data_IF_327807669963
#
_entry.id   IF_327807669963
#
_cell.length_a   1.000
_cell.length_b   1.000
_cell.length_c   1.000
_cell.angle_alpha   90.00
_cell.angle_beta   90.00
_cell.angle_gamma   90.00
#
_symmetry.space_group_name_H-M   'P 1'
#
loop_
_entity.id
_entity.type
_entity.pdbx_description
1 polymer ?
#
# COMPACT_ATOMS: atom_id res chain seq x y z
N UNK A 1 -12.56 -4.54 5.99
CA UNK A 1 -11.45 -5.65 5.41
C UNK A 1 -10.23 -5.96 6.50
N UNK A 2 -10.32 -5.13 7.64
CA UNK A 2 -8.89 -5.10 8.80
C UNK A 2 -9.41 -5.80 10.28
N UNK A 3 -8.83 -6.97 10.73
CA UNK A 3 -9.17 -7.50 11.91
C UNK A 3 -7.49 -6.93 12.93
N UNK A 4 -7.70 -6.79 14.44
CA UNK A 4 -6.91 -7.21 15.07
C UNK A 4 -6.11 -8.04 15.87
N UNK A 5 -4.96 -8.48 15.51
CA UNK A 5 -4.28 -9.93 15.95
C UNK A 5 -2.99 -9.55 16.43
N UNK A 6 -3.00 -9.59 17.69
CA UNK A 6 -1.39 -9.57 18.93
C UNK A 6 -1.11 -7.80 18.76
N UNK A 7 -1.63 -7.14 18.59
CA UNK A 7 -1.99 -5.72 19.07
C UNK A 7 -1.01 -4.98 16.77
N UNK A 8 -1.69 -5.92 16.38
CA UNK A 8 -1.48 -5.16 14.80
C UNK A 8 -2.30 -5.33 14.24
N UNK A 9 -2.69 -4.83 13.03
CA UNK A 9 -3.67 -4.87 11.92
C UNK A 9 -3.45 -6.39 11.59
N UNK A 10 -3.95 -7.26 10.41
CA UNK A 10 -4.03 -8.16 10.11
C UNK A 10 -5.56 -8.45 9.24
N UNK A 11 -5.28 -9.47 7.85
CA UNK A 11 -5.99 -8.77 6.81
C UNK A 11 -7.29 -10.46 7.08
N UNK A 12 -8.71 -9.54 7.00
CA UNK A 12 -9.65 -11.22 6.76
C UNK A 12 -9.68 -11.58 5.79
N UNK A 13 -9.21 -13.09 6.26
CA UNK A 13 -9.25 -14.23 5.24
C UNK A 13 -10.56 -14.64 4.65
N UNK A 14 -11.43 -13.50 5.02
CA UNK A 14 -12.72 -14.45 4.70
C UNK A 14 -13.41 -13.10 3.90
N UNK A 15 -14.28 -13.24 3.23
CA UNK A 15 -15.93 -12.62 2.77
C UNK A 15 -17.23 -13.10 2.97
N UNK A 16 -18.10 -12.66 3.70
CA UNK A 16 -19.16 -13.31 3.91
C UNK A 16 -20.08 -12.20 2.98
N UNK A 17 -21.07 -13.33 2.53
CA UNK A 17 -22.66 -12.40 1.74
C UNK A 17 -23.15 -13.55 2.41
N UNK A 18 -23.98 -12.47 3.57
CA UNK A 18 -25.37 -12.56 4.03
C UNK A 18 -26.91 -11.87 3.65
N UNK A 19 -27.75 -12.05 3.73
CA UNK A 19 -28.89 -12.00 3.62
C UNK A 19 -29.94 -11.49 5.44
N UNK A 20 -30.36 -10.39 5.38
CA UNK A 20 -30.47 -10.02 6.89
C UNK A 20 -32.06 -9.18 6.36
N UNK A 21 -33.22 -9.74 7.03
CA UNK A 21 -34.43 -9.23 6.10
C UNK A 21 -34.82 -8.55 5.21
N UNK A 22 -34.63 -9.42 4.31
CA UNK A 22 -34.24 -9.63 2.79
C UNK A 22 -33.64 -8.97 1.98
N UNK A 23 -32.66 -8.20 2.86
CA UNK A 23 -31.60 -7.20 2.11
C UNK A 23 -30.22 -8.28 2.12
N UNK A 24 -29.06 -8.02 1.18
CA UNK A 24 -28.23 -8.58 0.94
C UNK A 24 -27.11 -7.28 1.90
N UNK A 25 -26.20 -8.07 1.99
CA UNK A 25 -25.38 -7.57 2.93
C UNK A 25 -23.38 -8.21 2.87
N UNK A 26 -22.93 -7.60 2.82
CA UNK A 26 -21.11 -7.97 2.53
C UNK A 26 -20.40 -7.76 3.65
N UNK A 27 -19.61 -9.22 4.50
CA UNK A 27 -18.90 -8.55 5.34
C UNK A 27 -17.47 -9.37 5.10
N UNK A 28 -16.23 -8.72 5.87
CA UNK A 28 -15.25 -9.47 6.20
C UNK A 28 -14.66 -9.75 6.98
N UNK A 29 -14.50 -11.37 7.88
CA UNK A 29 -13.95 -11.79 8.77
C UNK A 29 -12.97 -12.80 9.15
N UNK A 30 -12.30 -12.36 9.66
CA UNK A 30 -11.42 -13.76 10.44
C UNK A 30 -12.42 -15.15 10.93
N UNK A 31 -13.22 -15.23 11.19
CA UNK A 31 -13.58 -16.12 11.96
C UNK A 31 -15.38 -16.92 11.34
N UNK A 32 -14.96 -17.42 10.28
CA UNK A 32 -15.91 -18.14 9.81
C UNK A 32 -17.23 -18.78 11.00
N UNK A 33 -16.41 -19.12 11.78
CA UNK A 33 -17.59 -20.63 13.00
C UNK A 33 -18.55 -19.25 13.04
N UNK A 34 -17.95 -18.09 14.25
CA UNK A 34 -18.64 -17.32 14.41
C UNK A 34 -19.94 -16.90 13.77
N UNK A 35 -19.75 -16.30 12.25
CA UNK A 35 -20.83 -15.72 11.27
C UNK A 35 -21.89 -17.54 11.10
N UNK A 36 -21.30 -18.56 11.13
CA UNK A 36 -22.04 -19.73 10.88
C UNK A 36 -23.27 -19.60 12.48
N UNK A 37 -22.70 -19.44 13.65
CA UNK A 37 -22.92 -19.72 14.82
C UNK A 37 -24.25 -18.84 14.92
N UNK A 38 -24.15 -17.19 14.56
CA UNK A 38 -24.63 -15.83 14.26
C UNK A 38 -26.21 -16.38 13.44
N UNK A 39 -25.72 -16.90 11.70
CA UNK A 39 -26.77 -17.22 11.61
C UNK A 39 -28.19 -18.22 11.45
N UNK A 40 -27.48 -19.29 12.49
CA UNK A 40 -28.09 -20.07 13.44
C UNK A 40 -29.00 -19.47 14.68
N UNK A 41 -28.51 -18.95 15.16
CA UNK A 41 -29.22 -17.96 16.38
C UNK A 41 -30.42 -17.64 15.54
N UNK A 42 -30.50 -16.38 14.71
CA UNK A 42 -30.82 -15.47 14.13
C UNK A 42 -31.86 -15.72 12.85
N UNK A 43 -33.32 -16.14 13.13
CA UNK A 43 -33.97 -16.82 11.74
C UNK A 43 -34.09 -15.71 10.79
N UNK A 44 -33.86 -14.07 11.25
CA UNK A 44 -33.63 -13.90 9.99
C UNK A 44 -32.60 -13.12 9.64
N UNK A 45 -31.53 -14.23 9.74
CA UNK A 45 -29.79 -13.89 8.98
C UNK A 45 -29.83 -15.34 8.69
N UNK A 46 -29.27 -15.31 7.37
CA UNK A 46 -28.83 -16.09 6.69
C UNK A 46 -27.92 -16.01 5.35
N UNK A 47 -26.95 -17.20 5.61
CA UNK A 47 -25.46 -17.04 4.68
C UNK A 47 -26.11 -17.33 3.61
N UNK A 48 -25.19 -15.98 2.61
CA UNK A 48 -25.82 -16.71 1.05
C UNK A 48 -24.40 -17.51 0.91
N UNK A 49 -23.29 -16.82 0.93
CA UNK A 49 -21.88 -17.28 1.02
C UNK A 49 -20.74 -17.00 1.76
N UNK A 50 -19.79 -17.89 1.56
CA UNK A 50 -18.42 -17.67 1.99
C UNK A 50 -17.14 -18.03 1.48
N UNK A 51 -16.65 -16.79 0.98
CA UNK A 51 -15.62 -16.88 0.13
C UNK A 51 -14.38 -16.67 0.57
N UNK A 52 -13.13 -17.22 0.13
CA UNK A 52 -11.79 -16.96 0.90
C UNK A 52 -11.36 -15.24 -0.54
N UNK A 53 -10.82 -14.76 0.69
CA UNK A 53 -10.23 -13.36 0.16
C UNK A 53 -8.70 -13.57 -0.48
N UNK A 54 -8.60 -12.89 -2.24
CA UNK A 54 -7.64 -13.15 -2.61
C UNK A 54 -7.57 -11.45 -2.44
N UNK A 55 -6.47 -10.97 -2.22
CA UNK A 55 -6.10 -9.48 -1.95
C UNK A 55 -5.04 -9.32 -3.39
N UNK A 56 -5.24 -8.08 -4.12
CA UNK A 56 -4.50 -8.12 -4.96
C UNK A 56 -2.83 -7.56 -4.40
N UNK A 57 -2.20 -7.18 -5.47
CA UNK A 57 -0.74 -6.94 -5.15
C UNK A 57 -0.56 -5.35 -4.47
N UNK A 58 -1.70 -3.99 -5.12
CA UNK A 58 -1.89 -3.15 -4.71
C UNK A 58 -2.57 -3.14 -3.19
N UNK A 59 -3.27 -3.69 -2.85
CA UNK A 59 -4.06 -4.18 -1.11
C UNK A 59 -3.30 -4.14 -0.41
N UNK A 60 -2.00 -5.37 -0.59
CA UNK A 60 -1.04 -5.57 -0.10
C UNK A 60 0.28 -4.98 0.34
N UNK A 61 0.37 -3.96 -0.80
CA UNK A 61 1.45 -3.09 -0.71
C UNK A 61 0.93 -2.17 0.12
N UNK A 62 -0.84 -1.62 0.35
CA UNK A 62 -1.66 -0.58 1.03
C UNK A 62 -1.42 -1.25 2.64
N UNK A 63 -1.48 -2.64 2.71
CA UNK A 63 -1.89 -2.91 4.24
C UNK A 63 -0.36 -3.11 4.84
N UNK A 64 0.54 -2.98 4.16
CA UNK A 64 2.32 -3.34 5.12
C UNK A 64 2.44 -1.39 5.43
N UNK A 65 1.58 -1.23 4.93
CA UNK A 65 1.75 0.38 5.35
C UNK A 65 1.63 0.95 6.59
N UNK A 66 0.02 0.38 6.62
CA UNK A 66 -0.58 0.27 8.30
C UNK A 66 -0.34 -0.63 9.29
N UNK A 67 -0.04 -1.62 8.62
CA UNK A 67 0.05 -3.21 9.84
C UNK A 67 0.44 -2.51 11.28
N UNK A 68 0.92 -1.26 11.89
CA UNK A 68 1.74 -1.02 13.11
C UNK A 68 1.02 -0.23 13.20
N UNK A 69 -0.31 0.75 12.47
CA UNK A 69 -0.51 1.76 12.94
C UNK A 69 -1.75 1.21 14.48
N UNK A 70 -1.32 2.66 14.76
CA UNK A 70 -2.81 2.79 16.33
C UNK A 70 -4.07 2.26 15.86
N UNK A 71 -4.97 1.83 16.37
CA UNK A 71 -6.35 1.41 16.52
C UNK A 71 -7.16 2.05 15.82
N UNK A 72 -7.01 3.14 16.44
CA UNK A 72 -8.32 4.43 16.77
C UNK A 72 -9.15 4.86 15.26
N UNK A 73 -8.16 3.95 14.41
CA UNK A 73 -8.54 4.82 12.92
C UNK A 73 -8.90 3.77 12.05
N UNK A 74 -9.54 2.36 12.15
CA UNK A 74 -9.42 1.07 11.46
C UNK A 74 -9.86 1.17 10.45
N UNK A 75 -11.63 2.10 10.66
CA UNK A 75 -12.53 2.56 9.40
C UNK A 75 -11.74 2.46 8.20
N UNK A 76 -10.89 3.72 8.63
CA UNK A 76 -10.15 4.68 7.37
C UNK A 76 -9.37 3.70 7.31
N UNK A 77 -8.31 3.21 7.73
CA UNK A 77 -7.30 2.15 7.26
C UNK A 77 -7.90 0.85 6.00
N UNK A 78 -9.00 0.60 6.49
CA UNK A 78 -9.71 -0.15 6.17
C UNK A 78 -10.32 0.02 4.70
N UNK A 79 -10.75 1.01 4.67
CA UNK A 79 -10.88 2.14 3.02
C UNK A 79 -9.85 2.35 2.42
N UNK A 80 -8.90 2.63 3.38
CA UNK A 80 -7.29 2.89 2.40
C UNK A 80 -7.18 1.98 1.66
N UNK A 81 -6.79 0.59 2.54
CA UNK A 81 -6.34 -1.20 2.13
C UNK A 81 -7.24 -1.59 0.66
N UNK A 82 -8.52 -0.92 0.86
CA UNK A 82 -10.09 -1.98 0.20
C UNK A 82 -9.94 -1.04 -1.38
N UNK A 83 -9.92 0.57 -1.21
CA UNK A 83 -9.87 1.54 -1.86
C UNK A 83 -9.04 2.30 -2.63
N UNK A 84 -8.29 2.17 -1.69
CA UNK A 84 -7.52 3.07 -1.83
C UNK A 84 -7.44 4.52 -1.21
N UNK A 85 -8.55 4.71 -0.60
CA UNK A 85 -8.97 6.38 -0.21
C UNK A 85 -8.25 6.64 0.63
N UNK A 86 -7.18 7.78 0.28
CA UNK A 86 -6.01 8.29 1.36
C UNK A 86 -6.49 9.88 1.06
N UNK A 87 -7.05 10.13 2.31
CA UNK A 87 -7.89 11.90 2.39
C UNK A 87 -6.62 12.57 2.88
N UNK A 88 -5.86 13.33 1.67
CA UNK A 88 -4.59 14.20 2.16
C UNK A 88 -4.73 15.66 1.92
N UNK A 89 -5.40 16.34 2.01
CA UNK A 89 -5.59 17.55 1.78
C UNK A 89 -5.85 18.26 3.00
N UNK A 90 -5.91 17.74 4.51
CA UNK A 90 -5.82 18.89 5.82
C UNK A 90 -5.90 17.25 6.51
N UNK A 91 -4.46 16.56 6.60
CA UNK A 91 -4.14 15.87 7.16
C UNK A 91 -3.31 16.98 8.29
N UNK A 92 -3.83 17.05 9.42
CA UNK A 92 -3.78 17.32 11.02
C UNK A 92 -2.00 16.72 11.33
N UNK A 93 -1.74 17.17 12.16
CA UNK A 93 -0.56 16.85 12.77
C UNK A 93 -0.41 15.39 13.52
N UNK A 94 -1.76 15.04 13.99
CA UNK A 94 -2.08 13.96 14.64
C UNK A 94 -2.60 13.08 13.81
N UNK A 95 -3.04 13.21 12.40
CA UNK A 95 -3.62 11.81 11.39
C UNK A 95 -2.99 10.94 11.52
N UNK A 96 -3.28 9.66 11.61
CA UNK A 96 -2.26 8.60 11.30
C UNK A 96 -1.37 8.77 9.41
N UNK A 97 -2.44 8.88 8.79
CA UNK A 97 -1.63 8.80 7.31
C UNK A 97 -0.50 9.85 7.13
N UNK A 98 -0.14 10.77 8.38
CA UNK A 98 0.84 11.58 8.18
C UNK A 98 2.17 10.72 8.22
N UNK A 99 2.19 10.20 8.76
CA UNK A 99 3.70 9.19 8.77
C UNK A 99 3.78 8.80 7.41
N UNK A 100 2.80 7.69 6.61
CA UNK A 100 2.46 7.06 5.54
C UNK A 100 2.76 8.48 4.15
N UNK A 101 2.10 9.42 3.71
CA UNK A 101 2.76 10.41 3.44
C UNK A 101 3.71 10.84 3.69
N UNK A 102 4.04 11.60 4.26
CA UNK A 102 5.97 11.33 4.38
C UNK A 102 6.63 10.44 4.04
N UNK A 103 6.68 8.62 4.24
CA UNK A 103 7.47 7.90 3.76
C UNK A 103 7.49 7.88 2.37
N UNK A 104 6.42 7.77 2.04
CA UNK A 104 6.30 7.72 0.31
C UNK A 104 6.75 9.28 -0.70
N UNK A 105 6.59 10.46 0.04
CA UNK A 105 7.80 11.63 0.07
C UNK A 105 8.69 11.87 -0.12
N UNK A 106 9.39 10.95 1.06
CA UNK A 106 10.79 10.93 1.38
C UNK A 106 11.15 9.54 0.31
N UNK A 107 10.72 8.46 -0.16
CA UNK A 107 10.75 7.40 -1.16
C UNK A 107 11.00 8.61 -2.55
N UNK A 108 9.86 8.97 -2.92
CA UNK A 108 10.37 9.78 -4.04
C UNK A 108 11.34 10.81 -4.13
N UNK A 109 11.63 11.19 -3.22
CA UNK A 109 12.83 12.19 -3.38
C UNK A 109 14.24 11.37 -3.41
N UNK A 110 14.26 10.58 -2.57
CA UNK A 110 15.30 9.52 -2.72
C UNK A 110 15.37 9.02 -4.23
N UNK A 111 14.72 8.90 -4.89
CA UNK A 111 14.66 8.64 -6.30
C UNK A 111 15.07 9.39 -7.27
N UNK A 112 14.51 10.70 -6.77
CA UNK A 112 14.67 11.94 -7.46
C UNK A 112 15.94 12.38 -7.60
N UNK A 113 16.82 12.14 -6.52
CA UNK A 113 17.78 12.14 -5.52
C UNK A 113 19.01 11.07 -6.60
N UNK A 114 18.89 9.61 -6.86
CA UNK A 114 19.05 9.17 -7.36
C UNK A 114 19.40 8.88 -9.07
N UNK A 115 18.27 9.29 -9.46
CA UNK A 115 18.23 9.99 -11.01
C UNK A 115 19.08 10.89 -11.53
N UNK A 116 18.95 12.11 -10.79
CA UNK A 116 20.34 13.52 -10.59
C UNK A 116 21.14 12.64 -10.72
N UNK A 117 21.60 12.29 -9.33
CA UNK A 117 23.19 11.30 -8.97
C UNK A 117 24.08 10.81 -10.56
N UNK A 118 22.84 9.64 -10.90
CA UNK A 118 23.34 9.01 -12.22
C UNK A 118 23.71 9.53 -13.26
N UNK A 119 22.57 11.06 -14.00
CA UNK A 119 23.20 11.92 -15.01
C UNK A 119 23.82 12.60 -14.74
N UNK A 120 24.19 12.83 -13.62
CA UNK A 120 25.68 13.44 -13.77
C UNK A 120 27.09 12.91 -13.63
N UNK A 121 26.93 11.43 -12.88
CA UNK A 121 28.05 10.53 -13.33
C UNK A 121 28.36 10.08 -14.76
N UNK A 122 27.09 9.87 -15.80
CA UNK A 122 27.01 10.11 -16.97
C UNK A 122 27.67 10.75 -17.87
N UNK A 123 27.18 12.14 -17.29
CA UNK A 123 27.84 13.19 -18.17
C UNK A 123 29.26 13.53 -17.80
N UNK A 124 29.72 13.48 -16.90
CA UNK A 124 31.26 12.96 -16.00
C UNK A 124 31.88 12.14 -16.99
N UNK A 125 31.34 10.73 -17.74
CA UNK A 125 32.04 10.30 -18.27
C UNK A 125 32.52 10.51 -19.45
N UNK A 126 30.98 11.04 -20.40
CA UNK A 126 31.27 11.21 -21.85
C UNK A 126 31.91 12.45 -21.74
N UNK A 127 31.83 13.54 -20.73
CA UNK A 127 32.97 14.74 -20.76
C UNK A 127 34.40 13.89 -20.85
N UNK A 128 34.75 13.33 -19.79
CA UNK A 128 36.33 12.63 -19.94
C UNK A 128 36.44 12.01 -20.84
N UNK A 129 35.52 11.09 -21.54
CA UNK A 129 35.52 10.41 -22.96
C UNK A 129 35.99 11.45 -23.75
N UNK A 130 35.25 12.58 -24.37
CA UNK A 130 35.21 13.39 -25.61
C UNK A 130 36.44 14.08 -25.36
N UNK A 131 37.29 14.77 -24.14
CA UNK A 131 38.61 15.38 -23.65
C UNK A 131 39.67 14.34 -24.60
N UNK A 132 39.31 12.56 -24.27
CA UNK A 132 40.32 11.93 -24.29
C UNK A 132 40.44 11.49 -25.83
N UNK A 133 39.46 11.71 -26.62
CA UNK A 133 39.40 12.02 -28.10
C UNK A 133 40.04 12.92 -28.75
N UNK A 134 39.87 14.08 -28.30
CA UNK A 134 40.45 15.36 -28.52
C UNK A 134 42.07 15.40 -28.49
N UNK A 135 42.29 15.05 -27.15
CA UNK A 135 44.09 14.61 -26.84
C UNK A 135 44.46 13.60 -27.98
N UNK A 136 44.14 12.71 -28.09
CA UNK A 136 44.41 11.37 -29.33
C UNK A 136 44.76 11.93 -30.54
N UNK A 137 43.96 13.11 -30.88
CA UNK A 137 43.61 14.00 -32.39
C UNK A 137 45.22 14.82 -32.05
N UNK A 138 45.31 15.61 -31.21
CA UNK A 138 45.94 16.70 -30.89
C UNK A 138 47.75 16.17 -30.51
N UNK A 139 47.49 14.62 -30.65
CA UNK A 139 49.14 14.19 -30.33
C UNK A 139 49.37 13.49 -31.31
N UNK A 140 48.64 12.69 -32.00
CA UNK A 140 48.34 11.81 -33.74
C UNK A 140 48.92 12.39 -34.90
N UNK A 141 48.54 14.11 -34.99
CA UNK A 141 48.97 14.84 -36.29
C UNK A 141 50.53 15.69 -36.00
N UNK A 142 51.16 14.73 -34.68
CA UNK A 142 53.07 15.65 -34.64
C UNK A 142 53.82 14.83 -35.05
N UNK A 143 53.22 13.20 -36.52
CA UNK A 143 54.41 12.77 -37.48
C UNK A 143 54.59 13.90 -38.77
#
# INVERSE_FOLDING_TARGET
MLYRKNGQWDLCPYKITYNQYGEQFEKYTEDRKWWLDFADAWEHTRIVEITEVEHTTEQLERFEDIKYMPEDFGDMYSDYVEFGIFETETLHLSHPFLIIKLRKENEDLSMAILELAMSNAKMELETQMAILELAKIVTGGAE
#
